data_IF_862949838867
#
_entry.id   IF_862949838867
#
_cell.length_a   1.000
_cell.length_b   1.000
_cell.length_c   1.000
_cell.angle_alpha   90.00
_cell.angle_beta   90.00
_cell.angle_gamma   90.00
#
_symmetry.space_group_name_H-M   'P 1'
#
loop_
_entity.id
_entity.type
_entity.pdbx_description
1 polymer ?
#
# COMPACT_ATOMS: atom_id res chain seq x y z
N UNK A 1 20.11 -9.03 3.27
CA UNK A 1 19.04 -8.39 3.15
C UNK A 1 18.84 -7.38 4.43
N UNK A 2 18.73 -5.50 4.01
CA UNK A 2 18.53 -5.19 5.26
C UNK A 2 17.01 -5.00 5.51
N UNK A 3 16.65 -4.29 6.87
CA UNK A 3 14.80 -4.62 7.17
C UNK A 3 14.23 -3.60 6.09
N UNK A 4 14.86 -2.38 5.29
CA UNK A 4 14.21 -1.60 4.58
C UNK A 4 13.48 -2.76 3.09
N UNK A 5 14.65 -3.23 3.04
CA UNK A 5 14.62 -4.19 1.73
C UNK A 5 13.36 -4.78 1.96
N UNK A 6 13.62 -5.58 3.14
CA UNK A 6 12.56 -6.82 3.26
C UNK A 6 11.21 -5.72 3.34
N UNK A 7 10.92 -4.39 3.83
CA UNK A 7 9.47 -3.96 3.84
C UNK A 7 9.28 -3.41 2.53
N UNK A 8 10.36 -2.91 1.61
CA UNK A 8 9.94 -3.15 0.14
C UNK A 8 9.63 -4.25 -0.53
N UNK A 9 9.86 -5.10 -0.09
CA UNK A 9 9.19 -6.87 -0.67
C UNK A 9 8.31 -6.54 -0.26
N UNK A 10 7.11 -5.98 0.73
CA UNK A 10 5.75 -6.23 1.34
C UNK A 10 4.76 -5.72 0.40
N UNK A 11 3.78 -6.16 1.11
CA UNK A 11 2.07 -5.45 0.36
C UNK A 11 2.71 -4.22 0.24
N UNK A 12 1.58 -3.86 -0.65
CA UNK A 12 1.41 -2.47 -1.31
C UNK A 12 0.95 -1.40 -0.21
N UNK A 13 0.33 -1.75 0.76
CA UNK A 13 0.07 -1.29 1.90
C UNK A 13 0.92 -0.46 3.18
N UNK A 14 2.10 -1.16 2.81
CA UNK A 14 3.41 -1.25 4.00
C UNK A 14 4.16 -0.46 3.07
N UNK A 15 4.31 -0.91 1.74
CA UNK A 15 5.37 -0.57 0.85
C UNK A 15 5.20 0.96 0.43
N UNK A 16 4.34 1.32 0.12
CA UNK A 16 4.02 2.77 -0.58
C UNK A 16 4.81 3.94 1.21
N UNK A 17 4.44 3.58 2.40
CA UNK A 17 4.69 4.26 3.70
C UNK A 17 6.26 4.12 3.41
N UNK A 18 6.79 3.02 3.37
CA UNK A 18 8.29 2.91 3.36
C UNK A 18 9.39 3.72 2.33
N UNK A 19 8.50 3.89 1.30
CA UNK A 19 8.59 4.45 -0.20
C UNK A 19 8.99 6.00 0.27
N UNK A 20 7.72 6.38 1.23
CA UNK A 20 7.55 7.53 2.00
C UNK A 20 8.49 8.27 2.68
N UNK A 21 8.74 7.71 3.91
CA UNK A 21 8.93 7.78 4.98
C UNK A 21 10.12 7.60 5.25
N UNK A 22 11.03 6.29 4.48
CA UNK A 22 12.50 5.31 5.13
C UNK A 22 13.40 5.77 3.99
N UNK A 23 12.88 6.42 2.62
CA UNK A 23 13.73 6.32 1.51
C UNK A 23 13.54 8.01 0.89
N UNK A 24 14.28 7.99 -0.38
CA UNK A 24 14.42 9.33 -1.30
C UNK A 24 13.60 8.89 -2.30
N UNK A 25 12.15 8.33 -2.04
CA UNK A 25 11.03 8.27 -3.61
C UNK A 25 10.47 9.31 -3.78
N UNK A 26 9.99 9.84 -4.83
CA UNK A 26 9.54 10.90 -5.25
C UNK A 26 7.99 10.80 -4.84
N UNK A 27 7.40 12.09 -4.64
CA UNK A 27 6.09 12.03 -4.43
C UNK A 27 5.23 11.68 -5.51
N UNK A 28 5.76 11.38 -6.46
CA UNK A 28 4.47 10.36 -7.44
C UNK A 28 4.74 9.16 -7.60
N UNK A 29 5.85 8.87 -7.10
CA UNK A 29 6.34 7.12 -7.32
C UNK A 29 5.50 6.79 -6.09
N UNK A 30 5.66 7.16 -4.65
CA UNK A 30 4.96 7.07 -3.69
C UNK A 30 3.17 6.96 -3.81
N UNK A 31 2.58 8.11 -4.64
CA UNK A 31 1.62 8.35 -5.25
C UNK A 31 1.28 6.97 -6.17
N UNK A 32 1.91 6.61 -7.08
CA UNK A 32 1.46 5.53 -7.80
C UNK A 32 1.84 4.17 -7.16
N UNK A 33 2.52 4.15 -5.96
CA UNK A 33 2.74 2.61 -5.49
C UNK A 33 1.09 2.28 -4.30
N UNK A 34 0.75 3.69 -3.66
CA UNK A 34 -0.30 4.13 -2.89
C UNK A 34 -1.52 3.97 -3.97
N UNK A 35 -1.52 3.83 -5.07
CA UNK A 35 -3.13 3.43 -5.94
C UNK A 35 -2.97 1.96 -5.88
N UNK A 36 -1.91 1.21 -6.00
CA UNK A 36 -1.98 -0.25 -5.78
C UNK A 36 -2.72 -0.94 -4.62
N UNK A 37 -2.80 -0.38 -3.45
CA UNK A 37 -3.09 -0.46 -2.73
C UNK A 37 -4.71 -0.78 -2.84
N UNK A 38 -5.83 -0.06 -3.55
CA UNK A 38 -6.74 -0.70 -3.81
C UNK A 38 -7.29 -1.81 -4.89
N UNK A 39 -6.49 -2.26 -5.39
CA UNK A 39 -6.27 -3.44 -6.48
C UNK A 39 -5.25 -4.32 -6.53
N UNK A 40 -4.41 -4.10 -5.00
CA UNK A 40 -3.67 -5.55 -5.00
C UNK A 40 -3.75 -5.75 -2.82
N UNK A 41 -3.16 -7.02 -2.97
CA UNK A 41 -2.86 -7.23 -1.92
C UNK A 41 -4.10 -6.94 -0.79
N UNK A 42 -4.10 -6.94 0.49
CA UNK A 42 -4.83 -6.88 1.57
C UNK A 42 -5.80 -5.54 1.49
N UNK A 43 -5.43 -4.58 0.74
CA UNK A 43 -6.48 -3.61 1.05
C UNK A 43 -7.23 -3.50 -0.04
N UNK A 44 -7.26 -4.56 -0.98
CA UNK A 44 -7.93 -4.66 -2.37
C UNK A 44 -8.86 -6.25 -1.89
N UNK A 45 -8.46 -6.80 -0.92
CA UNK A 45 -8.97 -8.06 -0.32
C UNK A 45 -10.14 -7.19 0.78
N UNK A 46 -9.93 -6.31 1.65
CA UNK A 46 -10.70 -5.81 2.46
C UNK A 46 -11.80 -4.89 1.87
N UNK A 47 -11.45 -4.06 0.80
CA UNK A 47 -12.21 -3.83 -0.11
C UNK A 47 -13.62 -4.47 -0.84
N UNK A 48 -13.28 -6.12 -1.09
CA UNK A 48 -13.82 -6.92 -1.55
C UNK A 48 -14.75 -7.50 -1.19
N UNK A 49 -14.72 -6.82 0.32
CA UNK A 49 -15.39 -7.38 1.51
C UNK A 49 -16.30 -6.41 2.27
N UNK A 50 -16.68 -5.00 1.22
CA UNK A 50 -17.08 -3.81 1.50
C UNK A 50 -18.64 -4.42 1.17
N UNK A 51 -19.66 -3.72 1.72
CA UNK A 51 -20.65 -3.72 1.48
C UNK A 51 -21.09 -2.86 0.22
N UNK A 52 -22.44 -3.41 -0.01
CA UNK A 52 -23.06 -2.51 -1.46
C UNK A 52 -23.45 -1.11 -1.48
N UNK A 53 -23.69 -0.13 0.37
CA UNK A 53 -23.81 0.40 0.35
C UNK A 53 -22.05 1.21 0.56
N UNK A 54 -21.21 0.42 0.86
CA UNK A 54 -19.79 1.28 0.58
C UNK A 54 -19.68 1.76 2.43
N UNK A 55 -20.59 1.19 3.46
CA UNK A 55 -20.19 1.80 4.98
C UNK A 55 -19.72 0.43 5.65
N UNK A 56 -18.62 0.69 6.37
CA UNK A 56 -18.52 -0.46 7.95
C UNK A 56 -19.14 -0.38 8.84
N UNK A 57 -20.09 -1.42 9.57
CA UNK A 57 -20.40 -0.54 10.88
C UNK A 57 -21.72 -2.46 10.97
#
# INVERSE_FOLDING_TARGET
MNVIDWLLDSDPAIRWQVMRDLTDASADDVAAERARVTREGWGAQILAQQPPDGVWG
#
